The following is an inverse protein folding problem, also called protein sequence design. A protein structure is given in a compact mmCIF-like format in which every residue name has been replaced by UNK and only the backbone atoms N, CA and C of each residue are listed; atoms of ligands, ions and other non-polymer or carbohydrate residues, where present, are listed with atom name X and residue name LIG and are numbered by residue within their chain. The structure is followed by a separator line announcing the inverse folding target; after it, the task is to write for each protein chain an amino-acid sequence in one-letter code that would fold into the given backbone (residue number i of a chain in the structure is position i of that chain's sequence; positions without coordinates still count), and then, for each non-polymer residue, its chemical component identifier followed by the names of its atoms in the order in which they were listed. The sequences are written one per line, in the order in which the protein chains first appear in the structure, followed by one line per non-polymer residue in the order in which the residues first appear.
data_IF_646389856281
#
_entry.id   IF_646389856281
#
_cell.length_a   1.000
_cell.length_b   1.000
_cell.length_c   1.000
_cell.angle_alpha   90.00
_cell.angle_beta   90.00
_cell.angle_gamma   90.00
#
_symmetry.space_group_name_H-M   'P 1'
#
loop_
_entity.id
_entity.type
_entity.pdbx_description
1 polymer ?
#
# COMPACT_ATOMS: atom_id res chain seq x y z
N UNK A 1 1.36 -7.97 -1.42
CA UNK A 1 1.93 -6.13 -1.31
C UNK A 1 2.81 -6.68 -0.19
N UNK A 2 4.23 -5.89 -0.56
CA UNK A 2 5.23 -5.31 0.07
C UNK A 2 6.31 -3.83 0.23
N UNK A 3 6.28 -3.44 1.38
CA UNK A 3 6.65 -2.44 2.04
C UNK A 3 8.40 -2.70 2.25
N UNK A 4 9.67 -2.15 1.38
CA UNK A 4 10.61 -1.98 1.85
C UNK A 4 11.62 -0.65 1.92
N UNK A 5 12.54 -0.81 3.08
CA UNK A 5 13.02 -0.05 3.51
C UNK A 5 14.36 0.66 2.67
N UNK A 6 14.80 1.18 2.01
CA UNK A 6 15.88 1.11 0.93
C UNK A 6 16.63 2.67 1.54
N UNK A 7 17.64 2.53 1.98
CA UNK A 7 18.84 3.29 2.13
C UNK A 7 20.29 3.01 0.63
N UNK A 8 20.59 4.19 0.85
CA UNK A 8 21.55 4.84 -0.37
C UNK A 8 22.86 3.38 -0.32
N UNK A 9 22.87 2.72 -1.39
CA UNK A 9 24.08 1.54 -1.73
C UNK A 9 23.60 0.47 -1.62
N UNK A 10 22.79 0.16 -0.57
CA UNK A 10 22.00 -1.15 -0.09
C UNK A 10 20.88 -2.41 -1.08
N UNK A 11 20.71 -2.96 -1.04
CA UNK A 11 19.10 -4.01 -1.36
C UNK A 11 18.27 -3.35 -0.50
N UNK A 12 17.18 -2.85 -1.08
CA UNK A 12 15.91 -2.66 -0.07
C UNK A 12 16.10 -4.18 0.84
N UNK A 13 15.82 -3.27 2.14
CA UNK A 13 14.92 -4.74 3.11
C UNK A 13 13.33 -4.53 3.03
N UNK A 14 12.59 -5.81 2.94
CA UNK A 14 11.71 -5.95 3.53
C UNK A 14 11.47 -5.73 4.84
N UNK A 15 10.28 -4.72 5.35
CA UNK A 15 10.44 -4.53 6.56
C UNK A 15 8.72 -4.94 6.45
N UNK A 16 7.46 -4.95 5.72
CA UNK A 16 6.04 -6.08 5.69
C UNK A 16 6.09 -6.43 4.85
N UNK A 17 5.46 -7.47 4.57
CA UNK A 17 4.65 -8.46 3.81
C UNK A 17 3.66 -9.03 3.86
N UNK A 18 2.35 -8.56 2.86
CA UNK A 18 0.89 -8.99 3.04
C UNK A 18 0.80 -10.23 1.72
N UNK A 19 0.72 -11.37 2.01
CA UNK A 19 0.52 -12.04 0.62
C UNK A 19 -0.99 -12.76 0.72
N UNK A 20 -1.26 -13.83 -0.24
CA UNK A 20 -2.04 -13.96 -0.78
C UNK A 20 -3.83 -13.19 -1.00
N UNK A 21 -5.27 -13.76 -1.10
CA UNK A 21 -6.11 -13.24 -1.12
C UNK A 21 -6.44 -12.21 0.41
N UNK A 22 -7.15 -10.82 0.25
CA UNK A 22 -7.41 -10.29 1.02
C UNK A 22 -9.35 -10.21 0.58
N UNK A 23 -10.03 -10.26 1.73
CA UNK A 23 -11.18 -9.82 1.84
C UNK A 23 -11.67 -8.81 0.80
N UNK A 24 -12.86 -8.50 0.44
CA UNK A 24 -13.14 -7.04 -0.05
C UNK A 24 -13.82 -6.51 0.72
N UNK A 25 -12.75 -5.89 1.16
CA UNK A 25 -12.68 -4.97 2.35
C UNK A 25 -11.58 -3.95 2.65
N UNK A 26 -11.34 -2.63 2.83
CA UNK A 26 -10.30 -1.87 3.32
C UNK A 26 -9.74 -2.40 4.53
N UNK A 27 -8.13 -2.92 4.26
CA UNK A 27 -7.38 -3.29 5.88
C UNK A 27 -5.97 -2.26 5.94
N UNK A 28 -5.97 -1.85 7.14
CA UNK A 28 -4.87 -0.93 7.68
C UNK A 28 -4.18 -2.10 7.20
N UNK A 29 -2.80 -1.38 6.86
CA UNK A 29 -1.36 -1.85 6.86
C UNK A 29 -0.93 -0.73 7.91
N UNK A 30 0.87 -1.56 8.99
CA UNK A 30 1.27 -0.80 9.65
C UNK A 30 2.55 -1.37 9.94
N UNK A 31 3.53 -0.22 9.44
CA UNK A 31 5.16 -0.97 10.10
C UNK A 31 5.63 0.04 10.90
N UNK A 32 6.72 -0.29 11.76
CA UNK A 32 7.59 0.52 11.92
C UNK A 32 9.29 0.30 11.46
N UNK A 33 9.70 1.21 11.10
CA UNK A 33 11.20 1.17 10.55
C UNK A 33 11.83 2.50 11.38
N UNK A 34 13.32 1.93 11.51
CA UNK A 34 14.34 3.30 12.38
C UNK A 34 15.56 3.51 10.67
N UNK A 35 15.34 4.77 10.89
CA UNK A 35 16.32 4.48 9.62
C UNK A 35 17.58 6.31 10.03
N UNK A 36 18.35 6.03 10.14
CA UNK A 36 19.23 7.71 10.61
C UNK A 36 20.14 8.14 9.94
N UNK A 37 19.74 7.53 8.24
CA UNK A 37 20.74 7.89 6.83
C UNK A 37 19.22 8.44 6.13
N UNK A 38 19.60 9.26 5.08
CA UNK A 38 18.56 9.10 3.95
C UNK A 38 18.40 7.51 3.45
N UNK A 39 16.94 7.84 3.44
CA UNK A 39 16.11 6.90 2.90
C UNK A 39 15.08 6.56 2.35
N UNK A 40 14.52 6.09 1.35
CA UNK A 40 12.85 5.65 0.84
C UNK A 40 12.10 4.56 0.84
N UNK A 41 10.89 4.78 1.42
CA UNK A 41 10.53 3.76 1.38
C UNK A 41 9.72 3.24 0.06
N UNK A 42 9.72 2.10 -0.23
CA UNK A 42 9.15 1.06 -1.47
C UNK A 42 7.70 0.69 -1.25
N UNK A 43 6.59 0.53 -2.21
CA UNK A 43 5.96 -0.23 -2.09
C UNK A 43 5.67 -0.62 -3.31
N UNK A 44 5.88 -2.25 -3.30
CA UNK A 44 5.30 -3.09 -4.55
C UNK A 44 4.31 -4.07 -4.44
N UNK A 45 3.55 -3.93 -5.14
CA UNK A 45 2.76 -4.80 -5.30
C UNK A 45 2.99 -6.00 -6.67
N UNK A 46 2.11 -7.06 -6.52
CA UNK A 46 2.50 -8.20 -6.79
C UNK A 46 1.35 -9.07 -7.11
N UNK A 47 0.87 -9.05 -8.72
CA UNK A 47 -0.03 -10.26 -8.89
C UNK A 47 0.16 -11.20 -9.44
N UNK A 48 -0.08 -12.70 -8.96
CA UNK A 48 0.45 -13.93 -9.57
C UNK A 48 -0.94 -14.25 -10.53
N UNK A 49 -1.96 -14.12 -9.98
CA UNK A 49 -2.68 -14.82 -11.01
C UNK A 49 -4.27 -13.81 -11.84
N UNK A 50 -4.91 -14.35 -12.78
CA UNK A 50 -5.39 -13.58 -13.56
C UNK A 50 -6.78 -13.45 -12.89
N UNK A 51 -7.43 -12.35 -12.96
CA UNK A 51 -8.84 -12.12 -12.80
C UNK A 51 -9.34 -12.47 -11.27
N UNK A 52 -8.38 -12.59 -10.28
CA UNK A 52 -8.88 -11.87 -8.98
C UNK A 52 -8.42 -10.61 -8.32
N UNK A 53 -9.06 -9.69 -9.24
CA UNK A 53 -8.96 -7.94 -8.90
C UNK A 53 -8.01 -7.91 -8.58
N UNK A 54 -7.43 -6.51 -7.95
CA UNK A 54 -6.61 -5.28 -7.90
C UNK A 54 -6.00 -5.24 -6.55
N UNK A 55 -4.85 -4.48 -6.11
CA UNK A 55 -4.24 -4.55 -4.59
C UNK A 55 -4.87 -2.60 -4.89
N UNK A 56 -5.80 -2.49 -3.94
CA UNK A 56 -5.85 -0.99 -3.66
C UNK A 56 -4.84 -0.63 -2.29
N UNK A 57 -4.56 0.85 -2.86
CA UNK A 57 -3.99 1.77 -1.41
C UNK A 57 -4.17 3.08 -1.49
N UNK A 58 -4.66 3.20 0.20
CA UNK A 58 -5.49 4.87 0.26
C UNK A 58 -4.67 5.09 1.52
N UNK A 59 -5.03 6.71 1.99
CA UNK A 59 -4.47 6.58 3.16
C UNK A 59 -3.36 6.81 4.17
N UNK A 60 -1.99 6.89 2.72
CA UNK A 60 -0.49 7.16 3.00
C UNK A 60 -0.19 7.49 3.92
N UNK A 61 0.57 7.39 5.37
CA UNK A 61 0.97 8.81 6.29
C UNK A 61 2.17 8.16 6.52
N UNK A 62 3.20 8.75 7.33
CA UNK A 62 4.60 9.02 7.99
C UNK A 62 4.50 9.61 8.81
N UNK A 63 4.63 8.87 9.92
CA UNK A 63 4.84 9.59 11.52
C UNK A 63 5.66 8.80 12.43
N UNK A 64 6.27 9.78 13.52
CA UNK A 64 7.31 9.39 14.16
C UNK A 64 6.52 9.34 15.35
N UNK A 65 7.02 8.27 15.74
CA UNK A 65 6.68 7.06 17.16
C UNK A 65 6.95 5.58 17.16
N UNK A 66 5.98 5.18 18.21
CA UNK A 66 6.17 3.95 18.37
C UNK A 66 4.87 3.33 17.40
N UNK A 67 5.46 2.33 16.42
CA UNK A 67 4.22 1.79 15.61
C UNK A 67 4.17 0.02 15.85
N UNK A 68 2.74 -0.33 15.76
CA UNK A 68 2.53 -1.25 15.90
C UNK A 68 2.71 -1.81 14.49
N UNK A 69 2.98 -3.22 14.12
CA UNK A 69 2.92 -4.16 13.19
C UNK A 69 1.19 -4.63 13.07
N UNK A 70 0.89 -4.19 11.32
CA UNK A 70 -0.79 -4.83 11.37
C UNK A 70 -0.83 -4.87 10.24
N UNK A 71 -1.40 -6.19 9.40
CA UNK A 71 -1.76 -7.15 10.68
C UNK A 71 -0.38 -8.20 10.97
N UNK A 72 -0.84 -8.58 12.24
CA UNK A 72 0.51 -8.91 13.10
C UNK A 72 1.30 -10.23 12.26
N UNK A 73 0.80 -10.94 11.11
CA UNK A 73 1.06 -11.66 10.44
C UNK A 73 1.52 -11.36 9.22
N UNK A 74 2.16 -9.86 8.53
CA UNK A 74 2.23 -8.73 7.97
C UNK A 74 4.01 -9.25 7.73
N UNK A 75 4.79 -10.08 8.27
CA UNK A 75 6.34 -10.23 8.51
C UNK A 75 6.89 -10.82 7.17
N UNK A 76 7.75 -10.08 6.89
CA UNK A 76 8.66 -10.83 5.53
C UNK A 76 9.80 -12.01 6.06
N UNK A 77 9.74 -12.43 5.09
CA UNK A 77 10.04 -14.28 5.23
C UNK A 77 11.79 -13.88 6.39
N UNK A 78 11.98 -12.98 5.90
CA UNK A 78 13.41 -13.17 6.32
C UNK A 78 13.37 -12.96 8.09
N UNK A 79 12.24 -12.19 8.68
CA UNK A 79 12.24 -11.98 9.84
C UNK A 79 12.65 -11.17 10.66
N UNK A 80 13.38 -10.32 9.53
CA UNK A 80 14.04 -8.93 10.15
C UNK A 80 13.29 -7.63 10.65
N UNK A 81 11.75 -7.65 11.11
CA UNK A 81 10.89 -6.93 11.30
C UNK A 81 12.02 -5.89 12.45
N UNK A 82 12.31 -4.71 12.33
CA UNK A 82 12.57 -3.80 13.81
C UNK A 82 11.32 -3.42 15.20
N UNK A 83 10.76 -4.36 15.27
CA UNK A 83 9.63 -4.43 16.27
C UNK A 83 10.50 -4.11 17.36
N UNK A 84 10.09 -2.95 17.52
CA UNK A 84 9.61 -2.37 18.88
C UNK A 84 8.50 -2.56 19.13
N UNK A 85 7.83 -3.87 19.84
CA UNK A 85 6.88 -4.26 20.45
C UNK A 85 6.04 -2.76 20.92
N UNK A 86 5.03 -2.20 20.73
CA UNK A 86 3.63 -0.96 20.84
C UNK A 86 3.09 -1.75 21.87
N UNK A 87 2.55 -1.49 22.66
CA UNK A 87 0.80 -1.85 23.38
C UNK A 87 -0.03 -1.41 22.28
N UNK A 88 -1.26 -2.50 22.15
CA UNK A 88 -2.01 -2.58 21.40
C UNK A 88 -3.12 -0.89 21.53
N UNK A 89 -3.07 -0.03 20.82
CA UNK A 89 -4.20 1.25 21.22
C UNK A 89 -4.61 1.16 19.72
N UNK A 90 -6.24 0.95 19.81
CA UNK A 90 -7.19 1.52 18.60
C UNK A 90 -6.91 2.85 18.36
N UNK A 91 -6.33 3.53 17.55
CA UNK A 91 -7.04 4.68 16.76
C UNK A 91 -7.18 4.90 15.19
N UNK A 92 -7.95 5.45 15.56
CA UNK A 92 -8.53 6.09 14.17
C UNK A 92 -7.97 7.59 13.48
N UNK A 93 -7.87 7.54 12.53
CA UNK A 93 -7.28 8.91 11.96
C UNK A 93 -5.76 9.19 12.22
N UNK A 94 -4.97 9.38 11.77
CA UNK A 94 -3.33 10.40 12.02
C UNK A 94 -3.83 11.93 12.56
N UNK A 95 -3.60 11.50 13.62
CA UNK A 95 -3.43 12.81 14.37
C UNK A 95 -2.61 14.11 14.18
N UNK A 96 -1.70 13.66 13.67
CA UNK A 96 -0.53 14.25 12.83
C UNK A 96 -0.24 15.24 11.59
N UNK A 97 0.31 16.72 11.95
CA UNK A 97 0.40 17.77 10.77
C UNK A 97 0.68 17.39 9.47
N UNK A 98 -0.02 17.11 8.64
CA UNK A 98 -0.05 16.80 7.43
C UNK A 98 1.60 17.07 6.63
N UNK A 99 1.86 16.29 6.05
CA UNK A 99 3.37 15.97 5.38
C UNK A 99 3.54 16.08 4.16
N UNK A 100 4.60 16.34 3.54
CA UNK A 100 4.72 16.08 1.86
C UNK A 100 4.69 14.70 1.33
N UNK A 101 4.78 14.23 2.80
CA UNK A 101 4.60 12.27 1.76
C UNK A 101 3.13 12.02 1.88
N UNK A 102 2.20 12.33 2.62
CA UNK A 102 1.30 12.05 3.22
C UNK A 102 0.36 12.06 1.68
N UNK A 103 -0.91 11.24 1.80
CA UNK A 103 -1.29 10.83 0.40
C UNK A 103 -2.46 9.88 0.26
N UNK A 104 -3.96 11.02 0.29
CA UNK A 104 -5.15 10.18 0.23
C UNK A 104 -5.64 9.92 -1.12
N UNK A 105 -4.44 10.49 -2.22
CA UNK A 105 -4.99 10.35 -4.06
C UNK A 105 -6.43 11.49 -4.21
N UNK A 106 -6.68 12.10 -2.94
CA UNK A 106 -8.22 12.74 -3.78
C UNK A 106 -8.07 13.68 -4.86
N UNK A 107 -6.66 14.83 -4.80
CA UNK A 107 -6.43 15.88 -5.77
C UNK A 107 -5.38 15.42 -7.06
N UNK A 108 -4.91 14.08 -6.66
CA UNK A 108 -3.65 14.05 -7.38
C UNK A 108 -3.11 12.44 -7.31
N UNK A 109 -1.92 11.90 -7.93
CA UNK A 109 -1.20 10.86 -7.63
C UNK A 109 -0.45 10.90 -6.44
N UNK A 110 -0.15 12.04 -6.03
CA UNK A 110 0.91 12.63 -4.98
C UNK A 110 2.10 12.98 -5.76
N UNK A 111 2.57 14.42 -5.94
CA UNK A 111 3.69 14.88 -6.49
C UNK A 111 5.02 14.25 -5.84
N UNK A 112 4.94 14.01 -4.25
CA UNK A 112 6.28 13.68 -3.89
C UNK A 112 6.24 12.01 -3.88
N UNK A 113 5.46 10.86 -5.03
CA UNK A 113 5.55 9.80 -4.77
C UNK A 113 5.89 9.36 -6.35
N UNK A 114 7.43 8.51 -6.65
CA UNK A 114 7.09 7.80 -8.05
C UNK A 114 6.41 7.18 -8.04
N UNK A 115 5.61 6.72 -9.20
CA UNK A 115 5.13 5.63 -9.22
C UNK A 115 5.47 5.04 -10.52
N UNK A 116 5.65 4.07 -10.34
CA UNK A 116 6.83 2.69 -10.99
C UNK A 116 5.75 2.05 -11.91
N UNK A 117 5.15 1.25 -13.03
CA UNK A 117 4.34 0.99 -13.91
C UNK A 117 5.05 -0.91 -14.36
N UNK A 118 4.63 -1.59 -14.42
CA UNK A 118 5.38 -2.73 -15.63
C UNK A 118 4.09 -2.84 -16.56
N UNK A 119 4.67 -3.21 -17.83
CA UNK A 119 3.54 -3.16 -19.37
C UNK A 119 2.27 -3.83 -18.95
N UNK A 120 2.43 -4.96 -18.12
CA UNK A 120 1.70 -6.32 -17.60
C UNK A 120 0.68 -5.97 -16.62
N UNK A 121 1.37 -4.44 -15.78
CA UNK A 121 0.89 -4.76 -14.17
C UNK A 121 1.13 -3.03 -13.76
N UNK A 122 -0.07 -2.39 -13.94
CA UNK A 122 0.15 -0.60 -13.91
C UNK A 122 -0.94 -0.23 -12.27
N UNK A 123 0.02 0.18 -11.79
CA UNK A 123 -0.40 1.50 -10.96
C UNK A 123 -1.52 2.48 -11.28
N UNK A 124 -2.58 2.46 -11.01
CA UNK A 124 -3.51 3.56 -11.78
C UNK A 124 -4.16 4.44 -10.21
N UNK A 125 -4.19 5.90 -10.62
CA UNK A 125 -5.13 6.50 -9.59
C UNK A 125 -6.28 6.11 -10.31
N UNK A 126 -7.33 5.62 -9.11
CA UNK A 126 -8.38 5.07 -9.51
C UNK A 126 -9.74 5.89 -9.00
N UNK A 127 -11.12 5.60 -9.94
CA UNK A 127 -11.91 6.23 -8.79
C UNK A 127 -13.15 4.89 -8.14
N UNK A 128 -13.71 5.11 -7.19
CA UNK A 128 -14.44 3.51 -6.54
C UNK A 128 -15.21 3.09 -7.00
N UNK A 129 -16.29 3.83 -7.91
CA UNK A 129 -17.48 3.03 -8.54
C UNK A 129 -17.09 3.07 -10.07
N UNK A 130 -16.12 3.88 -10.67
CA UNK A 130 -15.47 3.40 -11.60
C UNK A 130 -14.29 2.27 -12.01
N UNK A 131 -14.01 1.80 -10.87
CA UNK A 131 -12.51 0.81 -10.97
C UNK A 131 -13.52 -0.32 -10.68
N UNK A 132 -14.65 -0.65 -10.11
CA UNK A 132 -15.38 -1.80 -10.45
C UNK A 132 -16.16 -2.16 -11.61
N UNK A 133 -16.22 -0.86 -12.38
CA UNK A 133 -17.09 -1.21 -13.62
C UNK A 133 -15.66 -2.10 -14.26
N UNK A 134 -14.44 -2.00 -14.16
CA UNK A 134 -13.50 -2.95 -14.85
C UNK A 134 -13.15 -4.67 -14.62
N UNK A 135 -13.40 -4.34 -12.77
CA UNK A 135 -12.98 -5.54 -12.54
C UNK A 135 -14.15 -5.48 -11.03
N UNK A 136 -15.23 -6.42 -10.72
CA UNK A 136 -16.31 -6.50 -9.84
C UNK A 136 -15.18 -6.73 -8.37
N UNK A 137 -13.69 -7.52 -7.61
CA UNK A 137 -13.39 -7.77 -6.68
C UNK A 137 -12.92 -6.21 -7.10
N UNK A 138 -12.18 -5.11 -8.07
CA UNK A 138 -11.63 -4.02 -7.01
C UNK A 138 -12.17 -3.80 -5.95
N UNK A 139 -11.80 -2.47 -5.36
CA UNK A 139 -12.09 -2.03 -3.69
C UNK A 139 -13.56 -0.71 -4.20
N UNK A 140 -14.95 -1.09 -4.07
CA UNK A 140 -15.52 0.09 -4.33
C UNK A 140 -16.04 1.08 -3.80
N UNK A 141 -15.50 1.38 -2.98
CA UNK A 141 -15.51 2.88 -2.27
C UNK A 141 -13.93 3.26 -1.96
N UNK A 142 -13.38 4.63 -1.85
CA UNK A 142 -12.52 4.92 -1.07
C UNK A 142 -12.01 4.39 -0.28
N UNK A 143 -10.98 4.47 0.77
CA UNK A 143 -11.23 4.38 1.84
C UNK A 143 -11.19 5.95 2.89
N UNK A 144 -11.20 7.17 2.21
CA UNK A 144 -11.14 8.38 2.53
C UNK A 144 -12.69 8.97 2.68
N UNK A 145 -12.89 8.32 3.97
CA UNK A 145 -14.94 8.89 4.04
C UNK A 145 -15.63 7.56 3.73
N UNK A 146 -15.56 6.94 2.95
CA UNK A 146 -16.24 5.46 2.38
C UNK A 146 -16.98 6.06 1.19
N UNK A 147 -16.73 7.00 0.41
CA UNK A 147 -17.12 7.77 -0.42
C UNK A 147 -17.09 6.81 -1.55
N UNK A 148 -18.22 6.73 -2.91
CA UNK A 148 -18.19 6.31 -3.86
C UNK A 148 -17.60 6.98 -4.85
N UNK A 149 -17.03 7.82 -5.11
CA UNK A 149 -15.98 8.71 -5.96
C UNK A 149 -15.16 9.58 -5.18
N UNK A 150 -14.32 9.26 -4.35
CA UNK A 150 -13.02 9.44 -3.78
C UNK A 150 -12.13 8.19 -4.58
N UNK A 151 -10.83 8.41 -3.99
CA UNK A 151 -9.78 8.33 -4.98
C UNK A 151 -9.05 7.47 -4.53
N UNK A 152 -8.58 6.31 -4.96
CA UNK A 152 -7.34 5.46 -4.44
C UNK A 152 -6.59 5.16 -5.49
N UNK A 153 -5.05 4.80 -5.49
CA UNK A 153 -4.27 4.01 -5.97
C UNK A 153 -4.39 2.15 -6.11
N UNK A 154 -4.58 1.94 -7.47
CA UNK A 154 -5.20 0.53 -7.63
C UNK A 154 -4.17 -0.16 -8.65
N UNK A 155 -3.48 -0.89 -8.48
CA UNK A 155 -2.83 -2.05 -9.12
C UNK A 155 -3.83 -2.90 -9.52
N UNK A 156 -3.46 -2.95 -11.28
CA UNK A 156 -4.50 -4.06 -11.76
C UNK A 156 -3.96 -4.48 -13.26
N UNK A 157 -4.36 -5.57 -13.79
CA UNK A 157 -3.41 -6.00 -14.98
C UNK A 157 -3.66 -4.88 -15.97
N UNK A 158 -2.76 -4.70 -17.17
CA UNK A 158 -3.08 -4.09 -18.31
C UNK A 158 -4.19 -4.54 -19.52
N UNK A 159 -4.04 -6.33 -19.34
CA UNK A 159 -4.53 -7.12 -20.19
C UNK A 159 -5.52 -8.09 -19.60
N UNK A 160 -6.24 -8.22 -20.42
CA UNK A 160 -7.10 -10.08 -20.05
C UNK A 160 -6.59 -11.28 -20.51
N UNK A 161 -4.91 -10.60 -21.34
CA UNK A 161 -4.03 -11.87 -21.84
C UNK A 161 -3.24 -12.46 -20.53
N UNK A 162 -3.18 -13.44 -20.30
CA UNK A 162 -2.23 -14.34 -19.19
C UNK A 162 -0.90 -14.00 -19.33
N UNK A 163 -0.04 -14.16 -17.69
CA UNK A 163 1.28 -14.03 -17.66
C UNK A 163 2.33 -15.24 -18.16
N UNK A 164 3.36 -14.72 -19.40
CA UNK A 164 3.53 -15.55 -19.66
C UNK A 164 4.58 -16.53 -18.50
N UNK A 165 4.58 -18.13 -18.68
CA UNK A 165 5.35 -18.81 -17.93
C UNK A 165 6.87 -18.81 -17.72
#
# INVERSE_FOLDING_TARGET
LTVYLQMEGFQPLPIWTLTDEQEDAWFQGKVGFVANNEHSILIEGKITQYGEGGIGLDDISITNGYCTLLPQHAVPESGLTTIVAAPITTVTTPSHPPTRFDCDFESDACASWSIISKPELTWTRAQGVSATQDDAHNPLYDHTGNQAHGYYLLLKPNTTTPFPN
#
